data_IF_427451316562
#
_entry.id   IF_427451316562
#
_cell.length_a   1.000
_cell.length_b   1.000
_cell.length_c   1.000
_cell.angle_alpha   90.00
_cell.angle_beta   90.00
_cell.angle_gamma   90.00
#
_symmetry.space_group_name_H-M   'P 1'
#
loop_
_entity.id
_entity.type
_entity.pdbx_description
1 polymer ?
#
# COMPACT_ATOMS: atom_id res chain seq x y z
N UNK A 1 7.72 15.89 9.87
CA UNK A 1 6.24 14.83 9.73
C UNK A 1 6.92 13.49 9.04
N UNK A 2 5.91 12.64 9.20
CA UNK A 2 5.91 11.09 8.85
C UNK A 2 5.67 10.86 7.29
N UNK A 3 6.73 9.98 6.38
CA UNK A 3 6.18 9.44 5.37
C UNK A 3 5.60 8.06 6.05
N UNK A 4 4.26 7.79 5.61
CA UNK A 4 3.72 6.73 5.37
C UNK A 4 4.18 5.80 4.55
N UNK A 5 3.70 4.23 4.37
CA UNK A 5 3.52 3.57 3.32
C UNK A 5 2.54 2.66 3.57
N UNK A 6 1.65 2.26 3.07
CA UNK A 6 0.35 1.55 2.86
C UNK A 6 0.85 0.74 2.16
N UNK A 7 0.69 -0.37 2.15
CA UNK A 7 0.82 -1.85 1.35
C UNK A 7 -0.48 -3.25 1.58
N UNK A 8 -0.25 -4.31 1.30
CA UNK A 8 -1.10 -5.00 1.35
C UNK A 8 -1.55 -5.99 0.17
N UNK A 9 -2.40 -6.61 0.11
CA UNK A 9 -2.60 -7.56 -1.33
C UNK A 9 -4.08 -6.64 -1.95
N UNK A 10 -4.27 -7.37 -3.02
CA UNK A 10 -5.52 -6.82 -3.66
C UNK A 10 -6.58 -7.27 -3.39
N UNK A 11 -7.98 -5.95 -2.81
CA UNK A 11 -8.94 -6.72 -2.15
C UNK A 11 -8.78 -6.23 -0.72
N UNK A 12 -7.68 -5.74 -0.10
CA UNK A 12 -7.89 -5.14 1.29
C UNK A 12 -8.34 -4.10 1.55
N UNK A 13 -8.80 -3.18 0.51
CA UNK A 13 -9.65 -2.25 0.69
C UNK A 13 -8.65 -0.77 0.30
N UNK A 14 -7.36 -0.71 0.42
CA UNK A 14 -6.53 -0.01 0.21
C UNK A 14 -6.84 1.44 -0.50
N UNK A 15 -7.26 1.40 -1.60
CA UNK A 15 -7.58 2.24 -2.53
C UNK A 15 -8.90 3.22 -1.96
N UNK A 16 -9.72 2.23 -1.30
CA UNK A 16 -10.78 2.99 -0.86
C UNK A 16 -10.52 4.11 0.94
N UNK A 17 -9.70 3.66 1.97
CA UNK A 17 -8.64 4.31 2.46
C UNK A 17 -8.11 5.38 2.40
N UNK A 18 -7.32 5.06 0.99
CA UNK A 18 -6.59 6.47 0.73
C UNK A 18 -7.38 7.59 -0.09
N UNK A 19 -8.62 7.16 -0.51
CA UNK A 19 -9.74 7.77 -0.91
C UNK A 19 -10.31 8.98 0.38
N UNK A 20 -10.39 7.98 1.62
CA UNK A 20 -10.67 8.34 2.90
C UNK A 20 -9.63 9.61 3.17
N UNK A 21 -8.10 9.23 2.61
CA UNK A 21 -7.15 9.87 3.97
C UNK A 21 -7.31 11.36 2.64
N UNK A 22 -7.26 11.32 1.37
CA UNK A 22 -7.38 12.29 0.13
C UNK A 22 -8.31 13.43 0.53
N UNK A 23 -9.62 12.91 1.09
CA UNK A 23 -10.54 13.77 1.82
C UNK A 23 -10.52 14.12 3.30
N UNK A 24 -9.68 13.43 3.85
CA UNK A 24 -9.06 14.87 5.16
C UNK A 24 -8.21 16.10 4.99
N UNK A 25 -7.75 15.71 3.64
CA UNK A 25 -6.88 16.45 2.80
C UNK A 25 -5.05 16.40 2.80
N UNK A 26 -4.64 14.84 3.22
CA UNK A 26 -3.54 14.80 3.05
C UNK A 26 -2.73 14.12 1.96
N UNK A 27 -1.80 14.54 1.60
CA UNK A 27 -1.23 14.32 0.49
C UNK A 27 -0.95 12.55 0.57
N UNK A 28 -1.54 12.05 -0.57
CA UNK A 28 -1.73 10.69 -0.79
C UNK A 28 -1.10 10.16 -2.25
N UNK A 29 -0.24 9.37 -2.48
CA UNK A 29 0.57 9.00 -3.69
C UNK A 29 -0.15 7.25 -3.76
N UNK A 30 -1.07 6.64 -5.04
CA UNK A 30 -1.12 5.83 -5.31
C UNK A 30 0.09 5.22 -6.72
N UNK A 31 0.81 4.52 -5.78
CA UNK A 31 1.82 4.24 -7.10
C UNK A 31 1.35 3.08 -7.93
N UNK A 32 0.41 3.02 -7.94
CA UNK A 32 -0.36 1.48 -8.77
C UNK A 32 -0.96 2.41 -10.10
N UNK A 33 -0.30 3.97 -9.99
CA UNK A 33 -1.01 4.93 -10.91
C UNK A 33 -0.07 5.82 -11.64
N UNK A 34 0.01 6.03 -12.24
CA UNK A 34 0.62 7.39 -12.84
C UNK A 34 2.47 7.03 -13.29
N UNK A 35 3.15 5.91 -13.32
CA UNK A 35 4.36 5.28 -14.04
C UNK A 35 5.24 5.42 -13.32
N UNK A 36 4.86 5.48 -11.73
CA UNK A 36 5.87 4.50 -10.67
C UNK A 36 6.40 3.51 -10.51
N UNK A 37 5.71 2.53 -11.36
CA UNK A 37 6.24 1.10 -11.79
C UNK A 37 6.32 1.05 -12.73
N UNK A 38 7.37 0.22 -12.85
CA UNK A 38 7.98 -0.87 -14.27
C UNK A 38 8.31 -2.09 -14.10
N UNK A 39 8.05 -3.10 -14.71
CA UNK A 39 8.36 -4.35 -14.88
C UNK A 39 10.07 -4.20 -15.50
N UNK A 40 10.74 -4.51 -14.01
CA UNK A 40 12.16 -4.76 -13.92
C UNK A 40 12.84 -6.22 -13.94
N UNK A 41 14.04 -6.06 -14.43
CA UNK A 41 14.39 -7.60 -14.75
C UNK A 41 14.72 -8.28 -13.23
N UNK A 42 14.69 -9.63 -12.94
CA UNK A 42 15.48 -10.02 -11.83
C UNK A 42 16.51 -10.31 -12.18
N UNK A 43 17.45 -11.09 -11.11
CA UNK A 43 18.34 -11.63 -11.62
C UNK A 43 18.57 -13.11 -12.09
N UNK A 44 17.19 -14.06 -12.17
CA UNK A 44 17.16 -14.92 -12.65
C UNK A 44 16.40 -14.99 -14.07
N UNK A 45 16.33 -13.58 -14.75
CA UNK A 45 15.81 -13.07 -16.18
C UNK A 45 14.78 -13.00 -16.19
N UNK A 46 13.62 -13.39 -15.28
CA UNK A 46 12.27 -12.99 -15.28
C UNK A 46 12.15 -11.48 -14.85
N UNK A 47 10.80 -10.99 -15.19
CA UNK A 47 10.70 -9.27 -14.93
C UNK A 47 9.29 -8.97 -13.54
N UNK A 48 9.30 -8.21 -13.32
CA UNK A 48 8.44 -8.16 -11.49
C UNK A 48 7.86 -6.87 -11.62
N UNK A 49 7.17 -6.44 -11.44
CA UNK A 49 6.44 -5.00 -11.00
C UNK A 49 7.56 -4.51 -9.37
N UNK A 50 8.01 -3.40 -10.29
CA UNK A 50 8.63 -2.60 -9.28
C UNK A 50 9.18 -1.28 -9.38
N UNK A 51 8.93 -0.51 -7.87
CA UNK A 51 9.12 0.85 -8.04
C UNK A 51 10.26 1.73 -8.92
N UNK A 52 10.50 2.42 -9.83
CA UNK A 52 11.08 3.36 -10.48
C UNK A 52 11.89 4.39 -9.22
N UNK A 53 12.88 3.83 -8.50
CA UNK A 53 13.65 3.68 -7.22
C UNK A 53 13.77 5.47 -7.44
N UNK A 54 14.31 6.15 -8.31
CA UNK A 54 14.53 7.73 -9.08
C UNK A 54 13.42 8.55 -8.40
N UNK A 55 12.15 7.91 -8.71
CA UNK A 55 10.67 8.76 -8.71
C UNK A 55 10.62 8.29 -7.26
N UNK A 56 10.37 7.40 -6.69
CA UNK A 56 9.97 7.36 -5.20
C UNK A 56 11.18 8.15 -3.98
N UNK A 57 11.79 8.23 -4.61
CA UNK A 57 13.24 8.84 -3.88
C UNK A 57 12.76 10.23 -4.05
N UNK A 58 12.72 10.42 -5.12
CA UNK A 58 12.41 12.27 -5.67
C UNK A 58 11.39 13.10 -4.80
N UNK A 59 10.05 11.52 -4.34
CA UNK A 59 8.81 12.57 -3.95
C UNK A 59 9.00 12.39 -1.68
N UNK A 60 10.17 11.08 -1.88
CA UNK A 60 10.25 11.12 -0.55
C UNK A 60 11.25 12.40 -0.38
N UNK A 61 12.33 13.01 -0.69
CA UNK A 61 13.06 13.61 -0.69
C UNK A 61 12.39 15.12 -0.45
N UNK A 62 11.08 15.49 -1.58
CA UNK A 62 10.30 16.81 -1.50
C UNK A 62 9.48 16.64 -0.19
N UNK A 63 8.95 15.58 0.03
CA UNK A 63 8.52 15.53 1.97
C UNK A 63 9.38 15.80 2.75
N UNK A 64 10.75 15.08 2.78
CA UNK A 64 11.87 15.57 3.82
C UNK A 64 12.55 17.16 3.63
N UNK A 65 11.88 18.05 2.19
CA UNK A 65 11.90 19.86 2.64
C UNK A 65 10.99 20.51 2.67
N UNK A 66 9.48 19.68 2.29
CA UNK A 66 8.18 20.48 2.70
C UNK A 66 8.38 20.43 3.88
N UNK A 67 8.70 19.25 4.82
CA UNK A 67 7.61 18.54 6.03
C UNK A 67 5.71 18.63 5.80
N UNK A 68 5.82 18.39 4.87
CA UNK A 68 3.92 17.77 4.72
C UNK A 68 3.75 16.50 5.15
N UNK A 69 2.75 16.33 5.84
CA UNK A 69 2.79 14.90 5.66
C UNK A 69 2.31 14.19 4.28
N UNK A 70 3.13 12.68 4.23
CA UNK A 70 2.80 12.13 2.76
C UNK A 70 2.39 10.07 3.22
N UNK A 71 1.76 9.92 2.25
CA UNK A 71 1.09 8.63 2.36
C UNK A 71 1.67 8.10 0.57
N UNK A 72 2.16 7.27 0.79
CA UNK A 72 2.47 6.73 -0.25
C UNK A 72 1.42 4.74 -0.31
N UNK A 73 1.54 4.50 -1.03
CA UNK A 73 0.67 3.41 -0.82
C UNK A 73 0.85 2.03 -2.77
N UNK A 74 1.81 1.13 -2.34
CA UNK A 74 1.83 0.31 -3.20
C UNK A 74 2.50 -1.38 -3.26
N UNK A 75 2.19 -2.13 -3.57
CA UNK A 75 2.70 -3.42 -3.21
C UNK A 75 3.75 -4.13 -4.35
N UNK A 76 5.11 -3.53 -4.25
CA UNK A 76 5.41 -4.01 -4.92
C UNK A 76 7.04 -4.64 -4.71
N UNK A 77 7.90 -5.39 -5.51
CA UNK A 77 8.94 -6.84 -5.00
C UNK A 77 10.13 -5.48 -4.11
N UNK A 78 10.48 -4.77 -4.52
CA UNK A 78 11.49 -3.68 -4.16
C UNK A 78 11.37 -2.27 -2.95
N UNK A 79 10.11 -2.17 -2.76
CA UNK A 79 9.17 -1.32 -1.60
C UNK A 79 10.39 -1.59 -0.58
N UNK A 80 10.72 -3.12 0.11
CA UNK A 80 11.20 -3.08 0.70
C UNK A 80 13.24 -2.13 1.14
N UNK A 81 13.43 -1.96 0.24
CA UNK A 81 14.45 -1.07 -0.36
C UNK A 81 14.25 0.33 0.79
N UNK A 82 12.79 0.94 0.54
CA UNK A 82 12.79 2.25 1.27
C UNK A 82 12.30 2.26 2.62
N UNK A 83 12.03 0.85 3.64
CA UNK A 83 11.47 0.92 4.63
C UNK A 83 12.09 2.35 5.70
N UNK A 84 13.75 1.98 5.62
CA UNK A 84 14.27 3.06 6.75
C UNK A 84 13.95 4.80 6.34
N UNK A 85 13.03 4.67 5.49
CA UNK A 85 12.89 6.50 5.05
C UNK A 85 11.55 6.29 5.48
N UNK A 86 10.56 5.54 5.73
CA UNK A 86 9.41 5.45 6.31
C UNK A 86 8.97 5.42 8.01
N UNK A 87 8.28 6.06 8.64
CA UNK A 87 8.33 6.55 9.81
C UNK A 87 7.14 5.23 10.04
N UNK A 88 6.32 4.46 9.53
CA UNK A 88 5.78 3.55 9.62
C UNK A 88 5.54 2.76 8.05
N UNK A 89 5.25 1.67 8.02
CA UNK A 89 5.21 0.51 7.21
C UNK A 89 3.35 0.26 7.58
N UNK A 90 2.15 0.20 7.07
CA UNK A 90 1.26 -0.21 7.86
C UNK A 90 0.88 -1.66 6.46
N UNK A 91 0.25 -2.39 6.60
CA UNK A 91 0.08 -3.61 6.13
C UNK A 91 -1.22 -3.89 6.63
N UNK A 92 -2.27 -3.20 5.72
CA UNK A 92 -3.56 -3.61 5.12
C UNK A 92 -3.96 -4.56 5.06
N UNK A 93 -4.83 -5.13 6.04
CA UNK A 93 -5.20 -6.87 5.66
C UNK A 93 -6.30 -7.33 6.26
N UNK A 94 -6.98 -8.62 5.20
CA UNK A 94 -8.61 -9.10 5.71
C UNK A 94 -8.39 -10.55 5.33
N UNK A 95 -9.43 -11.54 5.89
CA UNK A 95 -9.61 -12.76 5.20
C UNK A 95 -9.44 -13.01 3.98
N UNK A 96 -9.13 -13.44 3.38
CA UNK A 96 -9.19 -13.99 2.10
C UNK A 96 -10.81 -14.06 0.94
N UNK A 97 -11.62 -14.90 1.98
CA UNK A 97 -13.00 -14.57 2.09
C UNK A 97 -13.71 -13.14 1.38
N UNK A 98 -13.29 -12.48 2.49
CA UNK A 98 -13.68 -11.11 2.22
C UNK A 98 -13.12 -10.12 1.39
N UNK A 99 -12.19 -10.23 1.15
CA UNK A 99 -10.94 -10.17 -0.34
C UNK A 99 -12.00 -9.98 -1.37
N UNK A 100 -12.12 -11.50 -1.58
CA UNK A 100 -12.51 -12.23 -2.84
C UNK A 100 -14.25 -11.39 -3.11
N UNK A 101 -15.09 -11.26 -1.80
CA UNK A 101 -16.59 -10.90 -1.84
C UNK A 101 -16.19 -9.37 -2.56
N UNK A 102 -15.68 -8.50 -1.88
CA UNK A 102 -14.89 -6.98 -2.29
C UNK A 102 -14.45 -6.98 -3.82
N UNK A 103 -13.78 -7.89 -4.20
CA UNK A 103 -13.17 -7.60 -5.74
C UNK A 103 -14.63 -8.32 -6.15
N UNK A 104 -15.04 -9.17 -6.20
CA UNK A 104 -16.63 -9.43 -7.07
C UNK A 104 -17.42 -8.40 -7.17
N UNK A 105 -17.78 -7.69 -5.75
CA UNK A 105 -18.53 -6.62 -5.55
C UNK A 105 -17.82 -5.43 -6.71
N UNK A 106 -16.60 -4.84 -6.66
CA UNK A 106 -16.12 -3.93 -7.20
C UNK A 106 -16.33 -2.92 -8.44
N UNK A 107 -17.02 -1.73 -8.88
CA UNK A 107 -17.23 -1.63 -10.61
C UNK A 107 -15.48 -0.79 -11.08
N UNK A 108 -15.18 -0.33 -9.62
CA UNK A 108 -13.72 0.61 -10.38
C UNK A 108 -12.91 -0.09 -11.31
N UNK A 109 -12.41 -1.50 -10.37
CA UNK A 109 -11.19 -2.50 -10.97
C UNK A 109 -11.59 -3.76 -11.45
N UNK A 110 -11.05 -4.10 -12.89
CA UNK A 110 -11.73 -5.17 -13.54
C UNK A 110 -11.11 -6.52 -13.13
N UNK A 111 -9.77 -6.48 -12.27
CA UNK A 111 -8.88 -7.35 -11.95
C UNK A 111 -9.57 -8.41 -10.91
N UNK A 112 -9.82 -9.61 -10.85
CA UNK A 112 -10.42 -10.47 -10.00
C UNK A 112 -11.47 -11.00 -10.34
N UNK A 113 -12.17 -10.42 -11.52
CA UNK A 113 -13.25 -10.79 -12.31
C UNK A 113 -13.52 -12.20 -12.57
N UNK A 114 -12.56 -12.89 -12.94
CA UNK A 114 -12.18 -14.40 -13.61
C UNK A 114 -11.75 -15.19 -12.67
N UNK A 115 -12.30 -16.00 -12.71
CA UNK A 115 -11.24 -17.55 -11.71
C UNK A 115 -10.11 -17.60 -11.36
N UNK A 116 -9.42 -16.88 -12.58
CA UNK A 116 -8.31 -17.49 -12.34
C UNK A 116 -7.07 -15.79 -11.83
N UNK A 117 -7.96 -15.00 -11.69
CA UNK A 117 -7.86 -13.90 -11.56
C UNK A 117 -8.26 -13.86 -10.07
N UNK A 118 -8.70 -14.38 -9.67
CA UNK A 118 -9.35 -14.50 -8.28
C UNK A 118 -8.22 -15.81 -7.86
N UNK A 119 -7.79 -17.10 -8.28
CA UNK A 119 -6.55 -18.15 -7.68
C UNK A 119 -5.53 -17.14 -7.54
N UNK A 120 -4.98 -16.51 -8.61
CA UNK A 120 -3.87 -15.61 -8.14
C UNK A 120 -3.66 -14.76 -6.91
N UNK A 121 -5.34 -13.90 -7.01
CA UNK A 121 -5.16 -13.38 -5.27
C UNK A 121 -4.92 -14.09 -4.34
N UNK A 122 -5.45 -15.21 -4.12
CA UNK A 122 -5.24 -16.66 -3.20
C UNK A 122 -4.12 -16.70 -3.08
N UNK A 123 -3.47 -16.96 -4.25
CA UNK A 123 -2.03 -17.65 -3.93
C UNK A 123 -1.03 -16.04 -3.64
N UNK A 124 -1.06 -15.34 -4.33
CA UNK A 124 -0.38 -14.10 -3.73
C UNK A 124 -0.12 -13.41 -2.81
N UNK A 125 -1.92 -13.93 -1.57
CA UNK A 125 -2.14 -13.90 -0.64
C UNK A 125 -1.43 -14.48 -0.02
N UNK A 126 -1.17 -15.46 -0.06
CA UNK A 126 -0.45 -17.16 0.51
C UNK A 126 0.95 -16.81 1.09
N UNK A 127 1.51 -16.28 -0.40
CA UNK A 127 2.59 -16.18 -0.49
C UNK A 127 3.33 -14.86 0.32
N UNK A 128 2.66 -14.13 -0.22
CA UNK A 128 3.46 -12.43 -0.16
C UNK A 128 3.11 -11.78 1.37
N UNK A 129 1.61 -12.05 1.20
CA UNK A 129 1.36 -11.37 2.77
C UNK A 129 2.04 -11.77 4.08
N UNK A 130 2.27 -12.90 4.45
CA UNK A 130 3.44 -13.14 5.33
C UNK A 130 4.81 -12.01 5.33
N UNK A 131 4.91 -12.32 4.31
CA UNK A 131 6.09 -11.16 4.10
C UNK A 131 5.67 -9.59 4.73
N UNK A 132 5.36 -9.46 3.97
CA UNK A 132 4.66 -8.42 3.82
C UNK A 132 4.31 -7.97 5.67
N UNK A 133 3.96 -9.08 6.11
CA UNK A 133 3.55 -9.13 7.92
C UNK A 133 4.46 -9.26 8.82
N UNK A 134 5.59 -9.68 7.97
CA UNK A 134 6.82 -9.78 9.27
C UNK A 134 7.62 -8.45 8.75
N UNK A 135 7.48 -7.60 7.92
CA UNK A 135 8.48 -6.42 7.92
C UNK A 135 7.27 -4.99 8.20
N UNK A 136 5.92 -5.52 8.41
CA UNK A 136 5.42 -3.99 8.88
C UNK A 136 5.51 -3.98 10.48
N UNK A 137 5.12 -2.28 10.57
CA UNK A 137 5.32 -1.56 11.82
C UNK A 137 4.05 -1.88 12.20
N UNK A 138 2.82 -1.84 11.40
CA UNK A 138 1.47 -1.74 11.72
C UNK A 138 0.74 -2.44 10.91
N UNK A 139 0.06 -3.49 11.71
CA UNK A 139 -1.61 -4.20 10.54
C UNK A 139 -2.74 -3.67 11.32
N UNK A 140 -3.42 -3.51 10.28
CA UNK A 140 -4.53 -2.57 10.59
C UNK A 140 -5.41 -3.66 9.68
N UNK A 141 -6.50 -4.79 10.29
CA UNK A 141 -7.65 -5.80 10.11
C UNK A 141 -8.87 -4.61 9.30
N UNK A 142 -8.98 -4.97 7.76
CA UNK A 142 -9.71 -4.01 7.23
C UNK A 142 -10.90 -4.13 7.26
N UNK A 143 -11.67 -5.17 7.98
CA UNK A 143 -13.16 -6.17 8.49
C UNK A 143 -13.62 -4.58 8.93
N UNK A 144 -13.02 -4.02 9.85
CA UNK A 144 -13.15 -2.64 10.44
C UNK A 144 -14.20 -2.11 9.45
N UNK A 145 -14.48 -0.80 9.95
CA UNK A 145 -15.75 0.24 9.26
C UNK A 145 -14.67 1.01 8.68
N UNK A 146 -14.82 1.59 7.37
CA UNK A 146 -13.68 2.23 6.24
C UNK A 146 -13.50 3.69 6.89
N UNK A 147 -14.50 4.13 7.73
CA UNK A 147 -13.85 5.68 8.83
C UNK A 147 -12.90 5.34 9.71
N UNK A 148 -12.92 4.04 10.60
CA UNK A 148 -12.44 3.69 11.69
C UNK A 148 -11.07 3.29 10.89
N UNK A 149 -10.59 2.97 9.48
CA UNK A 149 -9.29 2.49 9.15
C UNK A 149 -8.37 3.95 8.70
N UNK A 150 -9.44 4.55 8.31
CA UNK A 150 -9.03 6.01 8.16
C UNK A 150 -8.63 6.57 8.92
N UNK A 151 -9.07 6.56 9.75
CA UNK A 151 -8.86 7.45 11.46
C UNK A 151 -7.34 7.00 11.72
N UNK A 152 -7.43 5.46 11.97
CA UNK A 152 -6.21 4.95 12.61
C UNK A 152 -4.64 5.36 11.46
N UNK A 153 -5.24 5.56 10.28
CA UNK A 153 -4.33 5.66 9.46
C UNK A 153 -3.88 7.13 9.62
N UNK A 154 -4.69 8.09 9.63
CA UNK A 154 -4.14 9.36 9.88
C UNK A 154 -3.94 9.48 11.52
N UNK A 155 -4.06 8.86 12.21
CA UNK A 155 -2.99 8.93 13.70
C UNK A 155 -2.03 8.99 13.01
N UNK A 156 -1.42 7.90 12.38
CA UNK A 156 -0.23 7.27 12.24
C UNK A 156 0.56 8.59 11.63
N UNK A 157 -0.22 8.68 10.04
CA UNK A 157 0.44 9.89 9.51
C UNK A 157 1.33 11.41 10.30
N UNK A 158 0.05 11.22 11.34
CA UNK A 158 0.25 12.70 11.97
C UNK A 158 1.10 12.39 13.41
N UNK A 159 0.60 10.99 14.15
CA UNK A 159 1.12 10.74 15.13
C UNK A 159 2.95 10.79 15.23
N UNK A 160 3.39 10.49 13.91
CA UNK A 160 4.87 10.17 13.78
C UNK A 160 5.81 11.77 12.91
N UNK A 161 4.69 12.42 13.64
CA UNK A 161 5.48 14.14 13.64
C UNK A 161 5.68 14.36 15.51
N UNK A 162 5.39 13.70 16.17
CA UNK A 162 5.28 13.95 17.21
C UNK A 162 6.68 12.87 18.36
N UNK A 163 6.87 11.87 17.70
CA UNK A 163 8.20 11.29 18.01
C UNK A 163 9.32 11.86 17.81
N UNK A 164 10.01 12.62 18.07
CA UNK A 164 11.26 13.10 17.84
C UNK A 164 11.76 14.00 19.78
#
# INVERSE_FOLDING_TARGET
>A
MAVVLVTGMSGVGKSAALGGLARLGYRVVDTDHGGWVADLPLPDGTSEPQWREERIDALIAEHERSGEPLVIAGTVLNQARFYPRFAEVVLLSAPLPVMLERVAARETNPYGKTPEERARIAADTAEVEPLLRASATVEIDTRAPLDEVVARLAELVSGGASRR
#
